data_IF_223685069483
#
_entry.id   IF_223685069483
#
_cell.length_a   1.000
_cell.length_b   1.000
_cell.length_c   1.000
_cell.angle_alpha   90.00
_cell.angle_beta   90.00
_cell.angle_gamma   90.00
#
_symmetry.space_group_name_H-M   'P 1'
#
loop_
_entity.id
_entity.type
_entity.pdbx_description
1 polymer ?
#
# COMPACT_ATOMS: atom_id res chain seq x y z
N UNK A 1 -8.22 -3.88 -14.58
CA UNK A 1 -6.77 -4.36 -14.40
C UNK A 1 -7.14 -4.92 -13.23
N UNK A 2 -6.74 -6.12 -13.15
CA UNK A 2 -6.10 -7.16 -12.12
C UNK A 2 -4.79 -6.62 -11.37
N UNK A 3 -5.01 -6.26 -9.60
CA UNK A 3 -3.88 -6.13 -9.64
C UNK A 3 -2.61 -7.24 -9.30
N UNK A 4 -1.55 -6.58 -9.59
CA UNK A 4 -0.77 -7.87 -9.47
C UNK A 4 0.06 -8.10 -8.19
N UNK A 5 0.17 -8.82 -6.87
CA UNK A 5 0.82 -8.82 -5.93
C UNK A 5 1.56 -9.22 -5.01
N UNK A 6 2.03 -10.05 -3.84
CA UNK A 6 2.68 -10.77 -2.83
C UNK A 6 2.15 -9.65 -1.64
N UNK A 7 2.55 -11.12 -0.60
CA UNK A 7 2.57 -10.62 1.04
C UNK A 7 3.03 -11.62 1.87
N UNK A 8 3.53 -10.88 3.06
CA UNK A 8 4.30 -12.02 4.01
C UNK A 8 3.23 -12.72 4.91
N UNK A 9 2.96 -14.10 4.94
CA UNK A 9 1.92 -14.42 5.93
C UNK A 9 2.75 -15.40 6.80
N UNK A 10 3.21 -15.44 7.86
CA UNK A 10 4.01 -15.70 9.11
C UNK A 10 5.49 -15.85 8.22
N UNK A 11 5.91 -17.57 7.59
CA UNK A 11 7.48 -17.74 7.24
C UNK A 11 7.04 -17.70 5.58
N UNK A 12 5.92 -17.52 5.25
CA UNK A 12 5.70 -17.61 3.57
C UNK A 12 5.24 -16.53 2.86
N UNK A 13 5.32 -16.19 1.60
CA UNK A 13 5.36 -15.31 0.98
C UNK A 13 4.12 -16.24 -0.23
N UNK A 14 2.76 -15.57 0.03
CA UNK A 14 1.59 -15.68 -0.69
C UNK A 14 1.65 -14.73 -1.48
N UNK A 15 0.59 -14.78 -2.70
CA UNK A 15 0.65 -13.88 -3.99
C UNK A 15 -0.09 -14.23 -5.35
N UNK A 16 -0.79 -13.66 -6.04
CA UNK A 16 -0.96 -13.57 -7.46
C UNK A 16 -0.39 -13.35 -8.68
N UNK A 17 1.08 -13.21 -8.59
CA UNK A 17 1.83 -13.21 -9.35
C UNK A 17 3.63 -13.36 -8.91
N UNK A 18 3.40 -14.39 -9.73
CA UNK A 18 5.09 -15.26 -9.48
C UNK A 18 6.16 -13.86 -9.59
N UNK A 19 5.80 -12.95 -10.37
CA UNK A 19 6.60 -11.56 -10.46
C UNK A 19 6.96 -11.12 -9.03
N UNK A 20 5.44 -10.81 -8.75
CA UNK A 20 5.39 -9.84 -7.32
C UNK A 20 5.97 -10.94 -5.96
N UNK A 21 5.47 -11.97 -5.93
CA UNK A 21 6.05 -12.71 -5.44
C UNK A 21 7.83 -12.92 -5.55
N UNK A 22 8.81 -13.09 -6.71
CA UNK A 22 10.24 -12.98 -6.62
C UNK A 22 10.59 -11.86 -5.74
N UNK A 23 9.88 -11.10 -6.62
CA UNK A 23 10.21 -9.17 -6.50
C UNK A 23 10.51 -9.43 -4.25
N UNK A 24 9.16 -9.75 -3.86
CA UNK A 24 8.91 -9.78 -2.29
C UNK A 24 10.38 -10.23 -1.51
N UNK A 25 10.55 -11.51 -2.11
CA UNK A 25 11.53 -12.28 -1.70
C UNK A 25 12.95 -11.78 -2.03
N UNK A 26 13.01 -11.07 -2.75
CA UNK A 26 14.52 -10.52 -3.41
C UNK A 26 14.71 -9.37 -2.39
N UNK A 27 13.34 -8.52 -1.66
CA UNK A 27 13.92 -7.00 -0.90
C UNK A 27 13.68 -7.36 0.29
N UNK A 28 12.61 -8.65 0.88
CA UNK A 28 12.40 -8.71 2.27
C UNK A 28 13.35 -8.79 3.12
N UNK A 29 14.55 -9.00 3.04
CA UNK A 29 15.81 -8.86 4.39
C UNK A 29 16.08 -7.19 4.26
N UNK A 30 16.07 -6.58 2.84
CA UNK A 30 16.57 -5.04 3.23
C UNK A 30 15.42 -4.18 3.46
N UNK A 31 14.05 -4.45 3.73
CA UNK A 31 12.69 -3.69 3.88
C UNK A 31 13.14 -4.21 5.72
N UNK A 32 12.95 -5.08 5.96
CA UNK A 32 13.23 -5.42 7.48
C UNK A 32 14.29 -4.91 8.25
N UNK A 33 15.72 -5.30 7.87
CA UNK A 33 16.51 -4.68 8.20
C UNK A 33 17.09 -3.11 8.50
N UNK A 34 16.46 -2.26 7.54
CA UNK A 34 16.40 -0.80 7.37
C UNK A 34 15.08 -0.22 7.67
N UNK A 35 14.57 -1.43 8.12
CA UNK A 35 13.18 -0.86 8.91
C UNK A 35 12.07 -0.15 7.93
N UNK A 36 12.03 -0.12 6.59
CA UNK A 36 11.09 0.19 5.64
C UNK A 36 9.77 0.18 5.73
N UNK A 37 9.07 1.08 5.91
CA UNK A 37 7.82 1.60 6.29
C UNK A 37 6.64 1.35 4.70
N UNK A 38 7.40 1.85 3.80
CA UNK A 38 6.87 2.61 2.72
C UNK A 38 7.78 2.56 1.14
N UNK A 39 7.91 1.70 0.25
CA UNK A 39 8.39 1.86 -0.66
C UNK A 39 7.57 2.34 -1.97
N UNK A 40 8.18 2.99 -3.11
CA UNK A 40 7.33 3.48 -3.91
C UNK A 40 7.99 3.76 -5.39
N UNK A 41 7.40 2.91 -6.20
CA UNK A 41 8.22 3.48 -7.68
C UNK A 41 7.63 3.51 -8.77
N UNK A 42 7.67 3.43 -10.19
CA UNK A 42 7.08 4.16 -11.23
C UNK A 42 8.07 3.93 -12.30
N UNK A 43 7.64 3.15 -12.93
CA UNK A 43 8.18 3.26 -14.75
C UNK A 43 7.44 3.57 -15.40
N UNK A 44 7.51 3.21 -17.02
CA UNK A 44 7.03 3.70 -17.91
C UNK A 44 5.77 3.12 -18.24
N UNK A 45 5.78 1.68 -17.80
CA UNK A 45 4.48 0.21 -18.21
C UNK A 45 4.10 0.49 -16.48
N UNK A 46 4.39 0.43 -15.61
CA UNK A 46 3.57 0.47 -14.07
C UNK A 46 3.98 1.08 -13.17
N UNK A 47 3.16 0.56 -11.73
CA UNK A 47 3.77 1.69 -11.06
C UNK A 47 3.60 0.50 -9.76
N UNK A 48 4.59 0.46 -8.82
CA UNK A 48 4.82 -0.32 -7.45
C UNK A 48 4.36 0.32 -6.15
N UNK A 49 3.95 -0.57 -5.31
CA UNK A 49 3.95 -0.52 -4.29
C UNK A 49 4.02 -1.63 -2.99
N UNK A 50 5.17 -0.99 -1.74
CA UNK A 50 5.42 -1.81 -0.97
C UNK A 50 5.10 -1.27 0.30
N UNK A 51 4.09 -1.73 1.46
CA UNK A 51 3.98 -1.32 2.33
C UNK A 51 3.85 -2.73 3.55
N UNK A 52 5.09 -1.94 4.44
CA UNK A 52 5.39 -3.25 5.43
C UNK A 52 4.36 -3.05 7.04
N UNK A 53 3.45 -2.31 6.84
CA UNK A 53 2.68 -2.09 8.15
C UNK A 53 0.90 -2.32 7.14
N UNK A 54 0.22 -3.60 8.44
CA UNK A 54 0.84 -4.49 9.29
C UNK A 54 1.01 -5.02 8.71
N UNK A 55 1.68 -5.89 7.50
CA UNK A 55 1.78 -6.92 6.63
C UNK A 55 2.31 -6.14 5.35
N UNK A 56 3.32 -6.97 5.11
CA UNK A 56 4.72 -6.84 4.17
C UNK A 56 3.31 -7.08 3.08
N UNK A 57 3.44 -6.11 1.91
CA UNK A 57 2.76 -6.26 0.70
C UNK A 57 3.27 -5.68 -0.10
N UNK A 58 3.40 -6.17 -1.28
CA UNK A 58 3.85 -5.70 -2.50
C UNK A 58 2.80 -5.36 -3.39
N UNK A 59 2.43 -4.44 -4.25
CA UNK A 59 1.20 -4.41 -5.10
C UNK A 59 1.98 -4.05 -6.68
N UNK A 60 1.76 -4.61 -7.51
CA UNK A 60 1.78 -3.73 -8.86
C UNK A 60 0.88 -3.67 -9.75
N UNK A 61 0.55 -2.47 -10.40
CA UNK A 61 -0.62 -1.93 -11.72
C UNK A 61 -0.14 -1.30 -12.90
N UNK A 62 -1.01 -1.48 -13.86
CA UNK A 62 -0.20 -0.41 -14.82
C UNK A 62 -1.76 0.72 -14.60
N UNK A 63 -0.76 1.67 -14.15
CA UNK A 63 -0.98 3.03 -13.68
C UNK A 63 -0.80 3.64 -12.82
N UNK A 64 -0.80 4.66 -12.05
CA UNK A 64 0.50 5.41 -11.14
C UNK A 64 0.18 5.13 -9.73
N UNK A 65 1.13 5.42 -9.16
CA UNK A 65 1.64 5.09 -7.32
C UNK A 65 0.43 5.03 -6.70
N UNK A 66 -0.52 6.24 -6.83
CA UNK A 66 -1.77 6.19 -6.33
C UNK A 66 -2.94 5.28 -6.14
N UNK A 67 -2.86 4.60 -7.83
CA UNK A 67 -3.57 3.36 -8.19
C UNK A 67 -2.82 1.78 -7.30
N UNK A 68 -1.56 2.07 -7.06
CA UNK A 68 -0.84 0.73 -6.65
C UNK A 68 -0.88 0.96 -5.17
N UNK A 69 -1.22 1.66 -3.95
CA UNK A 69 -1.74 2.07 -3.38
C UNK A 69 -2.35 1.72 -2.81
N UNK A 70 -3.27 2.51 -3.66
CA UNK A 70 -4.79 1.99 -3.52
C UNK A 70 -5.39 0.50 -3.58
N UNK A 71 -4.89 -0.37 -4.47
CA UNK A 71 -4.70 -1.81 -4.45
C UNK A 71 -4.03 -1.91 -3.23
N UNK A 72 -2.73 -2.03 -2.57
CA UNK A 72 -2.14 -2.59 -1.54
C UNK A 72 -3.33 -2.62 -0.18
N UNK A 73 -3.75 -1.42 0.03
CA UNK A 73 -4.64 -0.70 0.70
C UNK A 73 -6.05 -2.02 0.58
N UNK A 74 -6.79 -2.35 -0.32
CA UNK A 74 -8.05 -2.71 -1.02
C UNK A 74 -7.74 -4.40 -0.49
N UNK A 75 -6.40 -4.89 -1.18
CA UNK A 75 -5.94 -6.25 -0.58
C UNK A 75 -6.11 -6.68 0.80
N UNK A 76 -4.79 -5.59 1.61
CA UNK A 76 -4.98 -6.05 3.16
C UNK A 76 -6.50 -5.99 3.73
N UNK A 77 -7.39 -5.46 3.36
CA UNK A 77 -8.85 -5.24 3.78
C UNK A 77 -9.16 -6.56 3.37
N UNK A 78 -9.18 -7.38 1.79
CA UNK A 78 -9.75 -8.81 1.48
C UNK A 78 -8.83 -9.77 2.04
N UNK A 79 -7.62 -9.63 2.65
CA UNK A 79 -7.36 -10.17 3.58
C UNK A 79 -7.14 -10.34 4.93
N UNK A 80 -8.53 -9.59 5.17
CA UNK A 80 -8.50 -8.85 6.40
C UNK A 80 -7.41 -8.24 7.16
N UNK A 81 -6.55 -8.07 7.48
CA UNK A 81 -5.45 -7.35 7.62
C UNK A 81 -5.77 -5.91 8.43
N UNK A 82 -6.21 -5.22 7.57
CA UNK A 82 -7.13 -4.08 7.82
C UNK A 82 -8.35 -4.11 8.17
N UNK A 83 -9.28 -3.53 9.16
CA UNK A 83 -10.67 -3.57 9.87
C UNK A 83 -10.97 -2.50 8.79
N UNK A 84 -12.32 -2.43 8.52
CA UNK A 84 -13.35 -1.77 7.68
C UNK A 84 -13.50 -0.15 8.35
N UNK A 85 -13.31 -0.19 10.10
CA UNK A 85 -13.94 0.50 10.93
C UNK A 85 -12.47 1.58 11.23
N UNK A 86 -11.33 1.49 11.28
CA UNK A 86 -9.97 1.88 11.14
C UNK A 86 -9.75 2.76 9.87
N UNK A 87 -10.60 3.00 9.17
CA UNK A 87 -10.39 3.51 7.78
C UNK A 87 -11.64 4.33 7.47
N UNK A 88 -12.49 4.38 7.99
CA UNK A 88 -13.81 5.98 7.62
C UNK A 88 -13.55 7.00 7.75
N UNK A 89 -12.75 7.12 8.89
CA UNK A 89 -12.56 8.35 9.30
C UNK A 89 -11.11 9.13 8.62
N UNK A 90 -9.90 7.90 8.60
CA UNK A 90 -8.99 8.30 7.68
C UNK A 90 -9.46 8.28 5.94
N UNK A 91 -10.42 7.35 5.46
CA UNK A 91 -10.44 7.75 4.03
C UNK A 91 -11.37 8.65 3.68
N UNK A 92 -12.60 9.29 4.88
CA UNK A 92 -12.96 10.59 4.79
C UNK A 92 -12.47 11.59 4.62
N UNK A 93 -11.62 11.38 5.61
CA UNK A 93 -10.33 12.67 5.56
C UNK A 93 -9.65 13.00 4.63
N UNK A 94 -9.13 11.89 4.31
CA UNK A 94 -8.63 12.14 2.57
C UNK A 94 -8.71 12.44 1.61
N UNK A 95 -10.14 12.00 1.48
CA UNK A 95 -10.83 12.36 0.36
C UNK A 95 -11.50 13.96 0.82
N UNK A 96 -11.61 14.38 2.17
CA UNK A 96 -12.09 15.73 2.06
C UNK A 96 -10.57 16.47 2.29
N UNK A 97 -9.45 16.24 2.09
CA UNK A 97 -9.04 16.92 2.36
C UNK A 97 -8.25 17.26 0.51
N UNK A 98 -8.44 16.35 -0.30
CA UNK A 98 -8.09 16.20 -1.59
C UNK A 98 -9.20 17.56 -2.12
N UNK A 99 -10.00 17.74 -1.51
CA UNK A 99 -11.26 18.52 -2.11
C UNK A 99 -11.60 20.12 -1.31
N UNK A 100 -10.28 19.91 -0.30
CA UNK A 100 -10.51 21.28 0.54
C UNK A 100 -8.86 21.95 0.45
N UNK A 101 -9.38 23.30 0.60
CA UNK A 101 -8.52 24.47 0.42
C UNK A 101 -7.36 24.32 1.86
N UNK A 102 -5.63 24.21 1.12
CA UNK A 102 -4.95 23.96 1.86
C UNK A 102 -5.29 24.39 3.55
N UNK A 103 -5.27 25.91 3.21
CA UNK A 103 -5.68 26.49 5.02
C UNK A 103 -7.24 25.77 6.09
N UNK A 104 -7.83 25.18 5.51
CA UNK A 104 -8.55 24.53 6.57
C UNK A 104 -8.36 22.99 6.40
N UNK A 105 -7.16 22.07 5.76
CA UNK A 105 -6.43 20.73 6.31
C UNK A 105 -5.81 21.15 7.29
N UNK A 106 -4.79 22.47 6.86
CA UNK A 106 -3.75 22.71 8.62
C UNK A 106 -4.37 22.84 10.12
N UNK A 107 -6.30 23.34 9.92
CA UNK A 107 -6.93 23.93 11.20
C UNK A 107 -7.15 22.29 11.40
N UNK A 108 -7.46 21.54 11.00
CA UNK A 108 -8.01 20.00 11.42
C UNK A 108 -6.98 19.19 11.90
N UNK A 109 -5.45 19.35 11.28
CA UNK A 109 -4.89 18.78 11.61
C UNK A 109 -3.62 19.52 12.90
N UNK A 110 -4.45 20.43 13.57
CA UNK A 110 -4.01 21.07 14.79
C UNK A 110 -4.87 21.01 15.79
N UNK A 111 -5.73 20.26 15.98
CA UNK A 111 -6.34 19.93 17.33
C UNK A 111 -5.94 18.55 17.75
#
# INVERSE_FOLDING_TARGET
>A
MEAEYAYVEGEKIKGNSNVAVSYLEAIRELVEELEVKELVFQTDDYSGALLSEPVMIFVKVRGDISLAKAQARRILRELGYVKKDDLEEAFELAEKIESMPIEEVVRILKK
#
